data_IF_413275604943
#
_entry.id   IF_413275604943
#
_cell.length_a   1.000
_cell.length_b   1.000
_cell.length_c   1.000
_cell.angle_alpha   90.00
_cell.angle_beta   90.00
_cell.angle_gamma   90.00
#
_symmetry.space_group_name_H-M   'P 1'
#
loop_
_entity.id
_entity.type
_entity.pdbx_description
1 polymer ?
#
# COMPACT_ATOMS: atom_id res chain seq x y z
N UNK A 1 7.30 2.69 29.94
CA UNK A 1 8.35 2.69 28.66
C UNK A 1 8.90 3.78 28.26
N UNK A 2 10.63 3.55 28.12
CA UNK A 2 10.86 4.55 27.22
C UNK A 2 10.92 4.39 25.99
N UNK A 3 10.29 4.67 25.16
CA UNK A 3 9.95 4.84 24.00
C UNK A 3 11.17 5.80 23.10
N UNK A 4 11.68 4.28 22.17
CA UNK A 4 12.60 4.48 20.84
C UNK A 4 12.08 5.21 19.67
N UNK A 5 13.19 5.95 18.87
CA UNK A 5 12.91 5.97 17.82
C UNK A 5 13.47 4.91 17.09
N UNK A 6 13.41 4.54 15.68
CA UNK A 6 13.92 3.43 15.03
C UNK A 6 14.22 4.15 13.70
N UNK A 7 15.16 3.79 12.71
CA UNK A 7 15.34 3.50 11.28
C UNK A 7 14.97 2.22 10.65
N UNK A 8 14.26 1.95 10.01
CA UNK A 8 13.55 1.07 8.94
C UNK A 8 14.21 0.61 7.63
N UNK A 9 14.18 -0.48 7.22
CA UNK A 9 14.20 -0.73 5.92
C UNK A 9 13.13 -1.74 5.62
N UNK A 10 12.30 -1.48 4.05
CA UNK A 10 11.09 -2.04 3.75
C UNK A 10 11.82 -2.46 2.46
N UNK A 11 10.53 -3.58 2.45
CA UNK A 11 10.71 -4.06 0.70
C UNK A 11 9.65 -4.53 0.07
N UNK A 12 8.41 -3.72 -0.45
CA UNK A 12 7.55 -4.35 -0.88
C UNK A 12 7.66 -4.89 -3.04
N UNK A 13 6.69 -5.67 -3.09
CA UNK A 13 6.92 -6.25 -4.41
C UNK A 13 5.50 -6.87 -4.59
N UNK A 14 5.07 -6.38 -5.99
CA UNK A 14 4.00 -6.56 -6.18
C UNK A 14 3.74 -7.54 -7.70
N UNK A 15 3.35 -8.32 -8.22
CA UNK A 15 3.32 -8.96 -9.48
C UNK A 15 2.01 -9.20 -9.77
N UNK A 16 2.41 -9.21 -11.38
CA UNK A 16 0.55 -9.57 -12.30
C UNK A 16 1.52 -10.80 -13.06
N UNK A 17 0.90 -12.14 -12.89
CA UNK A 17 1.33 -12.96 -13.68
C UNK A 17 -0.07 -13.70 -14.25
N UNK A 18 0.34 -14.05 -15.79
CA UNK A 18 -0.39 -14.18 -16.90
C UNK A 18 -0.84 -15.62 -16.39
N UNK A 19 -1.41 -16.11 -15.37
CA UNK A 19 -1.14 -17.91 -15.26
C UNK A 19 -2.23 -18.73 -16.01
N UNK A 20 -3.28 -17.85 -16.62
CA UNK A 20 -4.14 -18.20 -17.27
C UNK A 20 -3.71 -18.27 -19.14
N UNK A 21 -2.71 -17.58 -19.41
CA UNK A 21 -2.37 -17.89 -20.56
C UNK A 21 -1.32 -19.03 -21.30
N UNK A 22 -1.66 -20.04 -21.25
CA UNK A 22 -0.48 -20.89 -21.87
C UNK A 22 0.03 -20.69 -22.95
N UNK A 23 -1.10 -20.18 -23.92
CA UNK A 23 -0.28 -19.75 -25.45
C UNK A 23 0.93 -19.22 -25.64
N UNK A 24 0.86 -18.09 -24.51
CA UNK A 24 2.38 -17.48 -24.80
C UNK A 24 3.56 -17.80 -23.44
N UNK A 25 2.84 -19.01 -22.53
CA UNK A 25 3.81 -19.15 -22.01
C UNK A 25 3.60 -19.10 -20.58
N UNK A 26 2.41 -18.42 -19.86
CA UNK A 26 2.39 -18.12 -18.74
C UNK A 26 3.44 -17.19 -18.18
N UNK A 27 3.42 -15.76 -18.91
CA UNK A 27 4.74 -14.65 -18.29
C UNK A 27 4.14 -14.19 -17.39
N UNK A 28 4.78 -13.30 -16.71
CA UNK A 28 4.80 -12.14 -15.57
C UNK A 28 4.39 -11.19 -16.73
N UNK A 29 3.39 -10.30 -16.62
CA UNK A 29 2.86 -9.25 -16.87
C UNK A 29 4.10 -7.84 -16.67
N UNK A 30 4.08 -7.55 -15.42
CA UNK A 30 4.65 -6.92 -14.92
C UNK A 30 5.03 -6.93 -13.41
N UNK A 31 6.08 -6.53 -12.89
CA UNK A 31 6.82 -6.83 -11.70
C UNK A 31 6.96 -5.31 -10.62
N UNK A 32 5.95 -4.71 -9.54
CA UNK A 32 7.01 -3.25 -8.84
C UNK A 32 7.78 -4.02 -7.82
N UNK A 33 8.81 -3.53 -7.88
CA UNK A 33 9.75 -3.51 -6.71
C UNK A 33 9.96 -1.83 -5.84
N UNK A 34 9.49 -1.94 -4.79
CA UNK A 34 9.30 -0.88 -3.94
C UNK A 34 9.99 -1.18 -2.68
N UNK A 35 11.12 -0.87 -2.70
CA UNK A 35 12.32 -0.45 -1.35
C UNK A 35 12.02 0.75 -0.70
N UNK A 36 12.59 0.98 0.30
CA UNK A 36 12.12 1.92 0.89
C UNK A 36 12.72 2.02 2.40
N UNK A 37 13.40 3.31 2.41
CA UNK A 37 13.77 3.53 3.99
C UNK A 37 13.24 4.57 4.98
N UNK A 38 13.08 4.29 6.40
CA UNK A 38 11.63 5.02 7.02
C UNK A 38 12.57 5.50 8.09
N UNK A 39 12.22 6.62 8.85
CA UNK A 39 12.54 6.92 10.29
C UNK A 39 11.18 7.20 11.18
N UNK A 40 11.05 6.02 12.07
CA UNK A 40 9.82 6.53 13.37
C UNK A 40 9.91 7.05 14.34
N UNK A 41 9.27 8.19 14.72
CA UNK A 41 9.39 8.65 15.74
C UNK A 41 7.76 8.15 16.44
N UNK A 42 8.01 7.73 17.70
CA UNK A 42 7.27 7.33 18.62
C UNK A 42 6.32 8.43 19.42
N UNK A 43 5.13 9.18 18.27
CA UNK A 43 4.25 10.19 18.88
C UNK A 43 3.72 9.72 19.70
N UNK A 44 3.16 8.53 20.18
CA UNK A 44 2.27 7.90 21.25
C UNK A 44 1.58 9.14 22.01
N UNK A 45 0.43 9.50 21.50
CA UNK A 45 -0.11 10.21 22.65
C UNK A 45 -2.02 10.12 22.79
N UNK A 46 -2.60 10.67 23.29
CA UNK A 46 -3.68 10.09 23.73
C UNK A 46 -4.90 11.32 22.67
N UNK A 47 -5.71 10.83 21.72
CA UNK A 47 -7.00 11.51 21.26
C UNK A 47 -7.75 12.02 21.91
N UNK A 48 -8.40 12.40 21.82
CA UNK A 48 -10.40 12.20 22.20
C UNK A 48 -10.74 11.36 21.59
N UNK A 49 -12.06 10.61 22.54
CA UNK A 49 -12.77 9.92 22.00
C UNK A 49 -11.92 8.75 21.90
N UNK A 50 -10.82 8.61 22.97
CA UNK A 50 -10.71 7.29 22.94
C UNK A 50 -9.33 7.11 21.89
N UNK A 51 -9.06 7.73 20.70
CA UNK A 51 -7.89 7.73 19.77
C UNK A 51 -6.50 7.62 20.72
N UNK A 52 -5.96 6.93 19.97
CA UNK A 52 -4.25 6.90 20.12
C UNK A 52 -3.02 7.29 18.87
N UNK A 53 -2.98 8.63 18.86
CA UNK A 53 -1.85 8.47 17.89
C UNK A 53 -0.44 7.73 18.55
N UNK A 54 -0.08 6.83 17.69
CA UNK A 54 0.61 5.72 17.83
C UNK A 54 2.24 6.20 17.32
N UNK A 55 2.26 6.66 16.13
CA UNK A 55 3.73 7.02 15.40
C UNK A 55 3.59 8.29 14.70
N UNK A 56 4.52 8.95 14.16
CA UNK A 56 5.26 9.90 12.93
C UNK A 56 6.44 9.48 12.39
N UNK A 57 6.67 9.63 11.47
CA UNK A 57 7.79 9.43 10.62
C UNK A 57 8.10 10.39 9.15
N UNK A 58 9.29 9.65 9.02
CA UNK A 58 9.08 10.34 7.46
C UNK A 58 10.03 9.16 6.53
N UNK A 59 10.00 9.14 5.44
CA UNK A 59 10.94 8.40 4.48
C UNK A 59 11.15 8.50 3.01
N UNK A 60 11.92 7.71 2.60
CA UNK A 60 12.39 7.90 1.34
C UNK A 60 11.84 6.64 0.42
N UNK A 61 11.18 6.45 -0.46
CA UNK A 61 10.72 5.23 -1.52
C UNK A 61 11.11 5.38 -2.92
N UNK A 62 11.96 4.42 -3.92
CA UNK A 62 11.98 4.21 -4.87
C UNK A 62 10.75 3.36 -5.35
N UNK A 63 10.18 3.35 -6.59
CA UNK A 63 9.16 2.28 -6.97
C UNK A 63 9.59 2.33 -8.65
N UNK A 64 9.81 0.73 -8.91
CA UNK A 64 10.00 0.37 -10.43
C UNK A 64 9.78 -1.07 -11.11
N UNK A 65 9.24 -0.95 -12.06
CA UNK A 65 8.92 -2.03 -12.41
C UNK A 65 10.47 -3.18 -13.06
N UNK A 66 11.28 -2.49 -13.25
CA UNK A 66 12.04 -3.62 -13.48
C UNK A 66 12.62 -3.60 -15.55
N UNK A 67 11.82 -2.74 -16.08
CA UNK A 67 11.43 -3.20 -17.24
C UNK A 67 12.33 -2.32 -18.19
N UNK A 68 12.95 -2.30 -19.22
CA UNK A 68 13.66 -1.30 -20.38
C UNK A 68 12.55 -1.16 -21.08
N UNK A 69 13.09 0.22 -21.53
CA UNK A 69 12.31 1.23 -22.52
C UNK A 69 11.72 0.35 -23.56
N UNK A 70 10.85 0.54 -24.24
CA UNK A 70 9.62 1.20 -24.02
C UNK A 70 8.65 1.48 -22.66
N UNK A 71 8.98 0.09 -22.11
CA UNK A 71 8.03 -0.27 -20.88
C UNK A 71 8.22 -0.05 -19.29
N UNK A 72 9.81 0.24 -19.14
CA UNK A 72 9.82 1.57 -17.88
C UNK A 72 9.49 2.20 -17.48
N UNK A 73 8.89 1.87 -15.83
CA UNK A 73 8.12 2.70 -15.30
C UNK A 73 8.96 2.89 -13.74
N UNK A 74 9.23 4.14 -13.71
CA UNK A 74 9.49 4.70 -12.04
C UNK A 74 9.64 5.65 -11.39
N UNK A 75 9.51 6.16 -10.33
CA UNK A 75 9.35 7.21 -9.60
C UNK A 75 10.24 7.21 -8.13
N UNK A 76 10.49 8.04 -7.59
CA UNK A 76 11.18 8.30 -6.61
C UNK A 76 10.17 9.14 -5.40
N UNK A 77 10.63 8.98 -4.33
CA UNK A 77 9.17 9.88 -2.97
C UNK A 77 9.97 10.06 -1.95
N UNK A 78 9.62 11.04 -1.23
CA UNK A 78 10.34 11.19 -0.16
C UNK A 78 8.50 12.05 0.54
N UNK A 79 8.36 11.27 1.62
CA UNK A 79 6.88 11.01 2.29
C UNK A 79 6.92 11.42 4.24
N UNK A 80 5.59 11.86 4.36
CA UNK A 80 5.88 11.57 5.47
C UNK A 80 4.43 10.37 6.22
N UNK A 81 4.60 10.08 7.30
CA UNK A 81 3.80 8.99 7.70
C UNK A 81 3.06 9.36 8.85
N UNK A 82 2.08 9.04 9.07
CA UNK A 82 1.54 8.90 10.74
C UNK A 82 0.24 7.47 10.51
N UNK A 83 0.08 6.65 12.13
CA UNK A 83 -0.46 5.89 12.52
C UNK A 83 -1.58 5.98 13.54
N UNK A 84 -2.82 5.85 13.66
CA UNK A 84 -3.64 5.87 15.15
C UNK A 84 -4.12 5.04 14.85
N UNK A 85 -5.34 4.92 16.54
CA UNK A 85 -5.95 3.26 16.53
C UNK A 85 -6.81 3.56 17.58
N UNK A 86 -7.93 3.37 17.71
CA UNK A 86 -8.98 2.87 18.82
C UNK A 86 -8.66 1.94 19.01
N UNK A 87 -8.48 1.19 19.82
CA UNK A 87 -8.17 0.38 20.74
C UNK A 87 -7.79 -0.99 19.80
N UNK A 88 -8.58 -2.16 19.44
CA UNK A 88 -8.14 -2.72 18.81
C UNK A 88 -9.00 -2.80 18.07
N UNK A 89 -10.28 -1.98 17.67
CA UNK A 89 -11.24 -2.17 16.76
C UNK A 89 -10.67 -1.16 15.41
N UNK A 90 -9.93 -0.19 15.47
CA UNK A 90 -9.57 0.37 14.18
C UNK A 90 -8.03 0.82 13.85
N UNK A 91 -7.92 0.71 13.08
CA UNK A 91 -6.32 1.38 12.55
C UNK A 91 -6.46 2.32 11.16
N UNK A 92 -5.82 3.47 11.17
CA UNK A 92 -5.99 4.25 10.39
C UNK A 92 -4.38 4.58 10.11
N UNK A 93 -4.34 4.78 9.14
CA UNK A 93 -2.82 5.31 8.95
C UNK A 93 -2.75 6.41 7.62
N UNK A 94 -1.69 7.40 7.41
CA UNK A 94 -1.72 8.25 6.36
C UNK A 94 -0.36 8.12 5.78
N UNK A 95 -0.10 8.43 4.73
CA UNK A 95 0.84 9.05 4.20
C UNK A 95 0.86 10.15 3.37
N UNK A 96 1.70 10.82 3.04
CA UNK A 96 1.97 12.43 2.14
C UNK A 96 2.97 12.51 1.64
N UNK A 97 2.99 12.08 0.25
CA UNK A 97 4.51 12.23 -0.69
C UNK A 97 4.53 13.42 -1.55
N UNK A 98 6.21 13.36 -1.16
CA UNK A 98 6.17 14.34 -2.89
C UNK A 98 7.63 13.55 -3.45
N UNK A 99 7.29 13.69 -4.91
CA UNK A 99 7.37 12.69 -6.21
C UNK A 99 9.17 14.16 -6.09
N UNK A 100 10.11 13.23 -5.53
CA UNK A 100 11.45 13.52 -6.09
C UNK A 100 11.62 13.57 -7.92
N UNK A 101 12.36 14.86 -8.45
CA UNK A 101 12.20 15.03 -9.67
C UNK A 101 13.43 14.08 -10.22
N UNK A 102 12.82 13.39 -11.82
CA UNK A 102 13.85 13.47 -12.36
C UNK A 102 14.25 14.04 -13.63
N UNK A 103 15.09 13.80 -14.68
CA UNK A 103 15.69 15.07 -15.38
C UNK A 103 14.94 14.36 -16.91
N UNK A 104 14.61 15.70 -17.30
CA UNK A 104 13.56 15.30 -18.80
C UNK A 104 13.82 14.18 -19.35
N UNK A 105 15.35 13.97 -19.97
CA UNK A 105 15.85 12.59 -20.41
C UNK A 105 15.85 11.28 -19.72
N UNK A 106 15.36 11.27 -18.86
CA UNK A 106 15.45 9.89 -18.05
C UNK A 106 13.96 9.60 -17.29
N UNK A 107 13.06 10.34 -17.64
CA UNK A 107 11.63 10.71 -16.73
C UNK A 107 10.44 9.72 -17.83
N UNK A 108 10.76 8.40 -17.30
CA UNK A 108 9.88 7.09 -17.78
C UNK A 108 8.08 7.68 -18.02
N UNK A 109 7.64 8.50 -16.79
CA UNK A 109 6.12 8.91 -16.56
C UNK A 109 6.26 9.86 -16.00
N UNK A 110 6.42 10.77 -16.72
CA UNK A 110 6.33 12.58 -16.36
C UNK A 110 5.08 12.83 -14.90
N UNK A 111 4.12 12.65 -15.52
CA UNK A 111 2.73 12.67 -15.19
C UNK A 111 2.05 11.76 -14.55
N UNK A 112 2.84 10.56 -13.57
CA UNK A 112 2.31 9.90 -12.66
C UNK A 112 1.70 10.30 -11.32
N UNK A 113 2.45 11.63 -11.24
CA UNK A 113 1.59 12.55 -9.60
C UNK A 113 0.47 12.57 -9.75
N UNK A 114 -0.07 12.91 -11.21
CA UNK A 114 -1.42 13.44 -11.46
C UNK A 114 -2.23 12.34 -11.80
N UNK A 115 -2.14 10.62 -11.55
CA UNK A 115 -3.00 9.81 -11.29
C UNK A 115 -2.58 8.75 -10.07
N UNK A 116 -1.75 8.41 -9.71
CA UNK A 116 -1.52 7.97 -8.28
C UNK A 116 -1.71 8.84 -7.33
N UNK A 117 -1.15 9.83 -7.69
CA UNK A 117 -1.78 11.37 -6.68
C UNK A 117 -0.39 11.30 -5.26
N UNK A 118 -0.53 12.50 -4.53
CA UNK A 118 0.57 12.36 -3.50
C UNK A 118 -0.27 12.36 -1.74
N UNK A 119 -0.91 11.26 -1.79
CA UNK A 119 -1.45 10.69 -0.54
C UNK A 119 -1.97 9.44 -0.65
N UNK A 120 -1.98 9.10 0.61
CA UNK A 120 -3.20 7.54 1.03
C UNK A 120 -3.26 7.89 2.28
N UNK A 121 -4.77 7.32 2.38
CA UNK A 121 -5.13 7.30 3.50
C UNK A 121 -5.73 5.57 3.48
N UNK A 122 -5.40 4.73 4.72
CA UNK A 122 -5.89 3.35 4.61
C UNK A 122 -6.74 3.63 6.49
N UNK A 123 -7.90 2.83 6.46
CA UNK A 123 -8.69 2.76 7.71
C UNK A 123 -8.96 1.20 7.71
N UNK A 124 -9.22 0.50 8.58
CA UNK A 124 -8.94 -1.01 9.15
C UNK A 124 -9.84 -1.23 10.10
N UNK A 125 -10.66 -1.75 10.21
CA UNK A 125 -12.06 -2.12 11.22
C UNK A 125 -12.03 -3.80 11.25
N UNK A 126 -11.07 -3.79 12.49
CA UNK A 126 -11.81 -5.40 12.96
C UNK A 126 -13.03 -5.67 13.52
N UNK A 127 -13.86 -6.09 12.21
CA UNK A 127 -15.56 -6.01 13.13
C UNK A 127 -15.75 -7.52 13.99
N UNK A 128 -15.02 -7.85 14.60
CA UNK A 128 -14.94 -9.03 15.32
C UNK A 128 -13.29 -9.52 15.24
N UNK A 129 -13.39 -10.78 16.18
CA UNK A 129 -12.14 -11.68 16.09
C UNK A 129 -11.78 -11.96 14.69
N UNK A 130 -12.30 -12.68 13.83
CA UNK A 130 -11.61 -13.12 12.72
C UNK A 130 -11.85 -12.52 11.61
N UNK A 131 -12.94 -11.38 11.36
CA UNK A 131 -13.01 -10.12 10.20
C UNK A 131 -12.58 -9.23 10.45
N UNK A 132 -11.85 -8.66 9.50
CA UNK A 132 -11.47 -7.31 9.19
C UNK A 132 -11.87 -6.96 8.09
N UNK A 133 -12.11 -5.01 7.81
CA UNK A 133 -12.75 -4.38 6.30
C UNK A 133 -12.08 -3.17 6.75
N UNK A 134 -11.25 -3.28 5.60
CA UNK A 134 -9.51 -2.35 4.47
C UNK A 134 -10.50 -1.53 3.84
N UNK A 135 -10.41 -0.66 3.83
CA UNK A 135 -10.60 0.95 2.75
C UNK A 135 -9.13 1.30 2.80
N UNK A 136 -8.56 1.70 1.67
CA UNK A 136 -7.13 2.64 1.00
C UNK A 136 -7.61 3.44 -0.07
N UNK A 137 -7.87 4.54 -0.04
CA UNK A 137 -7.85 5.78 -0.60
C UNK A 137 -6.60 6.49 -1.10
N UNK A 138 -6.35 6.84 -2.64
CA UNK A 138 -5.01 7.82 -3.16
C UNK A 138 -5.56 8.78 -3.50
N UNK A 139 -5.05 10.03 -3.27
CA UNK A 139 -5.78 11.25 -3.84
C UNK A 139 -4.58 11.94 -5.01
N UNK A 140 -4.71 12.28 -5.97
CA UNK A 140 -4.02 13.94 -6.60
C UNK A 140 -3.34 14.76 -5.78
N UNK A 141 -4.61 15.09 -4.82
CA UNK A 141 -4.50 16.04 -3.99
C UNK A 141 -4.01 17.25 -4.85
N UNK A 142 -4.75 17.47 -5.80
CA UNK A 142 -5.03 18.74 -6.82
C UNK A 142 -6.33 18.97 -7.42
N UNK A 143 -6.74 19.45 -8.65
CA UNK A 143 -7.83 19.84 -9.21
C UNK A 143 -8.42 19.02 -10.08
N UNK A 144 -7.56 17.81 -10.56
CA UNK A 144 -8.06 16.92 -10.98
C UNK A 144 -8.58 15.72 -9.68
N UNK A 145 -9.77 15.07 -10.02
CA UNK A 145 -10.34 13.70 -9.65
C UNK A 145 -9.74 12.04 -9.70
N UNK A 146 -8.96 12.77 -9.77
CA UNK A 146 -7.64 11.50 -10.47
C UNK A 146 -7.37 10.91 -8.84
N UNK A 147 -7.17 9.36 -9.07
CA UNK A 147 -6.45 8.71 -7.27
C UNK A 147 -7.08 7.21 -7.73
N UNK A 148 -6.94 6.49 -6.15
CA UNK A 148 -7.72 5.42 -6.62
C UNK A 148 -8.56 5.26 -5.15
N UNK A 149 -9.30 4.09 -5.05
CA UNK A 149 -9.86 3.09 -4.03
C UNK A 149 -9.86 1.74 -4.15
N UNK A 150 -9.51 1.05 -2.90
CA UNK A 150 -9.67 0.05 -3.09
C UNK A 150 -9.68 -0.63 -1.42
N UNK A 151 -11.00 -1.59 -1.68
CA UNK A 151 -11.94 -2.42 -0.63
C UNK A 151 -11.28 -3.63 -0.25
N UNK A 152 -11.87 -3.83 0.81
CA UNK A 152 -10.61 -5.59 1.35
C UNK A 152 -11.66 -5.61 2.47
N UNK A 153 -11.95 -7.43 2.54
CA UNK A 153 -12.33 -7.79 3.38
C UNK A 153 -11.40 -8.98 3.47
N UNK A 154 -11.21 -9.34 4.64
CA UNK A 154 -10.12 -10.53 5.04
C UNK A 154 -10.95 -11.33 6.50
N UNK A 155 -11.07 -12.94 5.99
CA UNK A 155 -11.48 -13.33 7.23
C UNK A 155 -10.35 -14.55 7.81
N UNK A 156 -10.41 -14.67 8.77
CA UNK A 156 -9.24 -15.88 9.52
C UNK A 156 -9.91 -16.99 9.01
N UNK A 157 -8.70 -17.93 8.37
CA UNK A 157 -9.30 -19.35 7.84
C UNK A 157 -8.41 -20.18 9.18
N UNK A 158 -9.07 -21.29 9.69
CA UNK A 158 -8.69 -22.45 10.75
C UNK A 158 -8.13 -21.82 11.94
N UNK A 159 -8.09 -23.03 12.56
CA UNK A 159 -7.29 -22.98 14.10
C UNK A 159 -5.77 -22.74 13.84
N UNK A 160 -4.77 -22.20 14.57
CA UNK A 160 -3.37 -21.96 14.44
C UNK A 160 -3.05 -23.15 15.08
N UNK A 161 -1.67 -23.52 15.07
CA UNK A 161 -0.79 -24.80 15.49
C UNK A 161 -0.95 -24.20 17.32
N UNK A 162 -1.41 -25.13 18.23
CA UNK A 162 -1.56 -24.89 19.51
C UNK A 162 -3.31 -24.88 19.75
N UNK A 163 -4.04 -24.14 18.94
CA UNK A 163 -5.08 -23.92 19.34
C UNK A 163 -5.89 -22.64 18.77
N UNK A 164 -4.51 -21.71 19.06
CA UNK A 164 -4.64 -20.00 18.81
C UNK A 164 -5.38 -19.76 17.65
N UNK A 165 -5.37 -18.68 17.16
CA UNK A 165 -5.66 -18.19 15.89
C UNK A 165 -5.03 -18.11 15.28
N UNK A 166 -5.59 -18.87 13.84
CA UNK A 166 -4.71 -18.77 12.65
C UNK A 166 -4.51 -17.78 12.08
N UNK A 167 -2.44 -17.28 11.36
CA UNK A 167 -2.29 -16.31 10.46
C UNK A 167 -2.80 -16.83 9.35
N UNK A 168 -3.03 -17.93 8.98
CA UNK A 168 -4.05 -17.45 7.43
C UNK A 168 -5.04 -16.67 7.18
N UNK A 169 -5.35 -16.23 6.22
CA UNK A 169 -6.81 -15.25 6.35
C UNK A 169 -7.55 -15.77 4.53
N UNK A 170 -8.42 -15.59 4.37
CA UNK A 170 -9.06 -15.47 3.08
C UNK A 170 -8.91 -13.78 2.95
N UNK A 171 -8.84 -13.49 1.47
CA UNK A 171 -8.39 -11.94 1.52
C UNK A 171 -8.75 -11.94 0.34
N UNK A 172 -10.41 -11.00 0.12
CA UNK A 172 -11.05 -10.48 -0.87
C UNK A 172 -10.93 -8.78 -0.81
N UNK A 173 -10.53 -8.70 -2.04
CA UNK A 173 -9.94 -6.98 -2.33
C UNK A 173 -11.16 -6.35 -3.81
N UNK A 174 -11.28 -5.49 -4.20
CA UNK A 174 -12.13 -4.61 -5.22
C UNK A 174 -11.14 -3.49 -4.65
N UNK A 175 -10.82 -3.19 -6.47
CA UNK A 175 -9.59 -1.56 -6.66
C UNK A 175 -10.43 -1.22 -7.41
N UNK A 176 -10.55 -0.04 -7.66
CA UNK A 176 -11.12 1.15 -8.88
C UNK A 176 -10.36 2.22 -8.77
N UNK A 177 -10.02 2.85 -9.90
CA UNK A 177 -8.95 4.00 -10.06
C UNK A 177 -7.80 3.35 -10.82
N UNK A 178 -6.54 4.55 -10.72
CA UNK A 178 -5.42 4.58 -11.18
C UNK A 178 -4.21 4.23 -10.62
N UNK A 179 -3.07 3.50 -10.89
CA UNK A 179 -2.13 3.14 -10.07
C UNK A 179 -2.36 1.61 -9.99
N UNK A 180 -3.21 0.72 -10.29
CA UNK A 180 -3.27 -0.65 -9.81
C UNK A 180 -1.82 -1.25 -9.73
N UNK A 181 -0.78 -0.71 -10.72
CA UNK A 181 0.46 -1.18 -11.20
C UNK A 181 1.38 0.03 -11.80
N UNK A 182 2.68 -0.05 -11.64
CA UNK A 182 3.33 1.09 -12.39
C UNK A 182 3.22 0.97 -13.65
N UNK A 183 2.54 -0.14 -14.49
CA UNK A 183 2.76 -0.17 -16.37
C UNK A 183 1.20 0.03 -16.13
N UNK A 184 0.34 0.75 -15.42
CA UNK A 184 -1.31 0.69 -15.54
C UNK A 184 -1.27 2.24 -15.04
N UNK A 185 -0.57 2.62 -14.76
CA UNK A 185 -0.49 4.23 -13.84
C UNK A 185 -1.54 5.08 -14.05
N UNK A 186 -1.38 4.87 -15.61
CA UNK A 186 -2.30 6.19 -16.10
C UNK A 186 -3.42 5.31 -16.66
N UNK A 187 -3.85 4.17 -16.28
CA UNK A 187 -4.96 3.91 -16.90
C UNK A 187 -6.14 3.68 -15.86
N UNK A 188 -7.26 3.70 -15.89
CA UNK A 188 -8.28 3.36 -15.03
C UNK A 188 -8.67 1.88 -15.38
N UNK A 189 -8.77 1.41 -14.44
CA UNK A 189 -9.01 -0.25 -13.59
C UNK A 189 -9.88 -0.53 -12.89
N UNK A 190 -10.93 -1.44 -12.94
CA UNK A 190 -11.60 -1.81 -11.69
C UNK A 190 -11.22 -3.16 -11.76
N UNK A 191 -10.63 -3.60 -10.24
CA UNK A 191 -10.13 -5.16 -10.50
C UNK A 191 -10.90 -5.95 -9.26
N UNK A 192 -11.57 -7.29 -9.16
CA UNK A 192 -11.75 -8.10 -8.25
C UNK A 192 -10.51 -9.17 -7.76
N UNK A 193 -10.34 -9.15 -6.72
CA UNK A 193 -9.57 -10.00 -6.39
C UNK A 193 -9.85 -10.87 -5.48
N UNK A 194 -9.91 -12.32 -5.18
CA UNK A 194 -9.69 -13.31 -4.12
C UNK A 194 -8.73 -14.04 -3.95
N UNK A 195 -7.61 -14.24 -2.50
CA UNK A 195 -6.95 -15.03 -3.07
C UNK A 195 -6.70 -14.94 -1.29
N UNK A 196 -5.34 -15.38 -0.68
CA UNK A 196 -4.87 -15.89 0.76
C UNK A 196 -3.79 -14.86 1.27
N UNK A 197 -4.00 -14.21 2.33
CA UNK A 197 -2.81 -13.62 2.72
C UNK A 197 -2.22 -13.91 3.78
N UNK A 198 -1.24 -13.77 4.55
CA UNK A 198 -0.51 -14.40 5.66
C UNK A 198 -0.32 -13.23 6.38
N UNK A 199 -0.71 -13.16 7.81
CA UNK A 199 -0.38 -11.69 8.43
C UNK A 199 0.19 -12.61 9.62
N UNK A 200 1.56 -11.98 10.07
CA UNK A 200 1.86 -12.52 11.70
C UNK A 200 2.52 -10.92 12.03
N UNK A 201 2.16 -10.53 13.20
CA UNK A 201 2.26 -9.78 14.03
C UNK A 201 2.67 -10.13 15.44
#
# INVERSE_FOLDING_TARGET
PTRKDSLWFGYTQQSYWQVFSPQISRPFRTTDHEPEVMYVYPTDAQLPWGWRWRYSGIGVVHQSNGQSLPLSRSWNRAYLMTGMELDNRWVVNARLWKRIGESASSDDNPDISDYIGRGELSAFWNMDKDNTLGLTLRSSLNSSPRGSARLEWMQTLGTGLGGGKSNLRLHTQLFSGYGDSMIDYNRKRTVFTVGLSLVDF
#
